data_IF_934089666637
#
_entry.id   IF_934089666637
#
_cell.length_a   1.000
_cell.length_b   1.000
_cell.length_c   1.000
_cell.angle_alpha   90.00
_cell.angle_beta   90.00
_cell.angle_gamma   90.00
#
_symmetry.space_group_name_H-M   'P 1'
#
loop_
_entity.id
_entity.type
_entity.pdbx_description
1 polymer ?
#
# COMPACT_ATOMS: atom_id res chain seq x y z
N UNK A 1 4.91 14.60 6.57
CA UNK A 1 5.67 14.57 7.60
C UNK A 1 6.14 16.27 6.78
N UNK A 2 6.68 15.89 5.40
CA UNK A 2 7.05 17.65 4.59
C UNK A 2 5.76 18.42 3.90
N UNK A 3 4.72 18.07 4.23
CA UNK A 3 3.65 18.78 3.73
C UNK A 3 3.41 18.90 1.88
N UNK A 4 4.08 17.43 1.43
CA UNK A 4 3.61 17.33 0.24
C UNK A 4 2.57 16.27 0.39
N UNK A 5 1.79 16.45 -1.11
CA UNK A 5 0.59 15.46 -1.29
C UNK A 5 1.15 14.31 -2.28
N UNK A 6 0.91 12.87 -2.24
CA UNK A 6 1.42 12.10 -2.80
C UNK A 6 -0.11 11.55 -3.55
N UNK A 7 0.08 10.86 -5.05
CA UNK A 7 -1.17 10.28 -5.16
C UNK A 7 -0.64 9.17 -6.39
N UNK A 8 -1.33 8.45 -6.36
CA UNK A 8 -1.07 7.27 -7.37
C UNK A 8 -2.12 6.71 -7.71
N UNK A 9 -2.18 6.88 -9.05
CA UNK A 9 -3.03 6.89 -10.29
C UNK A 9 -2.78 5.67 -11.01
N UNK A 10 -3.80 4.25 -11.09
CA UNK A 10 -3.68 3.36 -11.79
C UNK A 10 -4.17 3.13 -13.36
N UNK A 11 -4.80 4.21 -13.32
CA UNK A 11 -5.64 4.46 -15.11
C UNK A 11 -4.65 5.23 -15.90
N UNK A 12 -3.44 6.38 -14.87
CA UNK A 12 -2.94 7.28 -15.97
C UNK A 12 -1.17 6.15 -15.95
N UNK A 13 -1.30 5.64 -14.84
CA UNK A 13 -0.04 4.45 -14.75
C UNK A 13 1.06 5.49 -14.02
N UNK A 14 0.74 6.35 -13.10
CA UNK A 14 1.23 7.22 -12.44
C UNK A 14 1.83 7.33 -10.85
N UNK A 15 2.50 8.62 -10.22
CA UNK A 15 2.70 8.35 -8.72
C UNK A 15 3.24 10.21 -8.85
N UNK A 16 2.42 10.87 -8.50
CA UNK A 16 2.91 11.89 -8.64
C UNK A 16 3.25 13.04 -7.21
N UNK A 17 3.24 14.11 -7.07
CA UNK A 17 4.10 14.20 -6.02
C UNK A 17 3.68 16.07 -5.82
N UNK A 18 3.05 15.98 -5.03
CA UNK A 18 2.22 17.67 -5.36
C UNK A 18 2.58 18.91 -3.90
N UNK A 19 2.88 19.89 -3.96
CA UNK A 19 3.21 20.82 -3.05
C UNK A 19 1.48 20.94 -2.61
N UNK A 20 1.07 21.43 -1.51
CA UNK A 20 -0.41 22.02 -0.77
C UNK A 20 -0.83 22.19 -1.61
N UNK A 21 -0.62 23.44 -2.31
CA UNK A 21 -1.05 24.47 -3.41
C UNK A 21 -1.68 23.86 -4.58
N UNK A 22 -1.26 22.31 -4.78
CA UNK A 22 -1.26 21.69 -6.17
C UNK A 22 -0.68 21.29 -7.47
N UNK A 23 0.62 22.48 -6.90
CA UNK A 23 1.73 21.82 -8.05
C UNK A 23 2.55 20.95 -7.95
N UNK A 24 2.45 20.58 -8.70
CA UNK A 24 3.17 19.21 -9.30
C UNK A 24 4.90 19.17 -9.26
N UNK A 25 5.25 18.82 -8.21
CA UNK A 25 7.10 18.47 -8.22
C UNK A 25 7.83 17.72 -8.44
N UNK A 26 7.11 16.22 -8.77
CA UNK A 26 7.79 15.35 -9.48
C UNK A 26 6.73 14.31 -9.75
N UNK A 27 6.77 13.65 -10.79
CA UNK A 27 6.12 12.51 -11.74
C UNK A 27 6.66 11.46 -11.79
N UNK A 28 6.39 10.21 -11.71
CA UNK A 28 6.87 8.61 -11.62
C UNK A 28 6.04 8.26 -13.12
N UNK A 29 6.77 7.30 -13.70
CA UNK A 29 5.58 6.78 -14.84
C UNK A 29 5.59 8.02 -15.71
N UNK A 30 4.64 7.49 -17.16
CA UNK A 30 4.17 8.07 -18.17
C UNK A 30 3.00 8.17 -17.99
N UNK A 31 2.17 9.78 -18.23
CA UNK A 31 0.96 9.22 -18.36
C UNK A 31 0.22 8.73 -19.55
N UNK A 32 -0.62 7.72 -19.35
CA UNK A 32 -1.28 7.33 -20.00
C UNK A 32 -0.49 6.16 -20.86
N UNK A 33 0.87 5.44 -20.20
CA UNK A 33 1.54 4.54 -20.51
C UNK A 33 2.36 3.36 -19.82
N UNK A 34 1.19 2.86 -20.10
CA UNK A 34 1.38 0.88 -19.48
C UNK A 34 2.74 0.38 -19.87
N UNK A 35 3.38 0.25 -18.77
CA UNK A 35 4.89 -0.86 -19.14
C UNK A 35 4.72 -2.50 -19.16
N UNK A 36 4.34 -2.94 -19.84
CA UNK A 36 4.04 -4.23 -19.70
C UNK A 36 5.59 -5.20 -19.61
N UNK A 37 6.52 -4.65 -19.75
CA UNK A 37 7.67 -5.62 -19.72
C UNK A 37 8.50 -6.01 -18.16
N UNK A 38 8.02 -7.37 -18.05
CA UNK A 38 8.19 -7.62 -16.86
C UNK A 38 9.93 -8.12 -17.08
N UNK A 39 10.75 -7.10 -17.26
CA UNK A 39 11.96 -6.89 -17.33
C UNK A 39 12.68 -6.50 -15.71
N UNK A 40 13.42 -7.40 -15.13
CA UNK A 40 13.90 -7.70 -14.22
C UNK A 40 15.29 -6.45 -13.82
N UNK A 41 15.56 -5.68 -15.06
CA UNK A 41 16.57 -4.98 -14.87
C UNK A 41 16.13 -3.36 -15.14
N UNK A 42 14.95 -3.35 -14.88
CA UNK A 42 14.76 -1.44 -15.12
C UNK A 42 15.07 -0.86 -15.72
N UNK A 43 15.67 -1.20 -16.93
CA UNK A 43 16.38 -0.86 -18.30
C UNK A 43 15.93 -0.61 -18.76
N UNK A 44 14.43 -0.51 -19.13
CA UNK A 44 13.52 0.11 -19.98
C UNK A 44 12.37 0.87 -19.93
N UNK A 45 12.63 2.55 -19.26
CA UNK A 45 11.63 3.33 -18.95
C UNK A 45 11.12 3.17 -17.64
N UNK A 46 9.78 3.95 -17.09
CA UNK A 46 9.44 3.90 -15.87
C UNK A 46 8.44 2.70 -15.99
N UNK A 47 8.29 1.77 -14.73
CA UNK A 47 7.88 0.84 -14.66
C UNK A 47 6.51 0.12 -14.51
N UNK A 48 5.47 0.97 -14.61
CA UNK A 48 4.34 1.40 -13.78
C UNK A 48 3.10 0.65 -15.48
N UNK A 49 2.71 -0.85 -14.28
CA UNK A 49 1.46 -1.13 -14.75
C UNK A 49 0.42 -1.09 -13.77
N UNK A 50 -0.52 -0.36 -14.07
CA UNK A 50 -1.55 0.19 -12.73
C UNK A 50 -1.10 -0.17 -11.12
N UNK A 51 -0.31 1.28 -11.25
CA UNK A 51 0.25 1.07 -9.70
C UNK A 51 -1.00 1.55 -8.39
N UNK A 52 -0.67 0.69 -7.27
CA UNK A 52 -1.79 0.60 -6.52
C UNK A 52 -1.38 1.56 -4.99
N UNK A 53 -0.13 1.73 -4.85
CA UNK A 53 0.08 2.48 -3.63
C UNK A 53 1.59 3.72 -4.15
N UNK A 54 1.84 3.97 -2.80
CA UNK A 54 3.25 4.77 -2.49
C UNK A 54 3.54 4.99 -1.46
N UNK A 55 4.74 4.58 -0.59
CA UNK A 55 5.02 4.96 0.53
C UNK A 55 6.20 5.92 0.43
N UNK A 56 6.37 6.58 1.68
CA UNK A 56 7.64 7.41 1.73
C UNK A 56 8.58 6.83 2.85
N UNK A 57 9.78 6.25 2.43
CA UNK A 57 10.53 5.31 3.90
C UNK A 57 10.97 6.84 4.44
N UNK A 58 11.62 6.34 5.71
CA UNK A 58 12.32 7.85 7.03
C UNK A 58 13.91 8.55 6.04
N UNK A 59 14.35 7.38 5.18
CA UNK A 59 15.80 8.03 4.68
C UNK A 59 14.99 8.83 3.25
N UNK A 60 13.54 9.06 2.63
CA UNK A 60 12.98 9.25 1.91
C UNK A 60 13.34 9.00 0.75
N UNK A 61 13.53 7.67 0.35
CA UNK A 61 13.38 6.57 -0.79
C UNK A 61 11.71 6.86 -0.86
N UNK A 62 11.17 6.30 -2.09
CA UNK A 62 10.07 6.35 -2.71
C UNK A 62 9.68 4.48 -2.78
N UNK A 63 8.72 4.43 -2.17
CA UNK A 63 8.76 2.88 -2.60
C UNK A 63 7.08 3.12 -3.12
N UNK A 64 6.93 2.11 -4.04
CA UNK A 64 5.56 1.96 -4.99
C UNK A 64 5.21 0.65 -5.33
N UNK A 65 3.80 0.07 -5.29
CA UNK A 65 3.20 -0.86 -5.14
C UNK A 65 2.59 -0.98 -6.49
N UNK A 66 2.81 -1.60 -7.53
CA UNK A 66 2.41 -1.83 -9.25
C UNK A 66 1.69 -3.16 -9.26
N UNK A 67 0.94 -3.42 -8.66
CA UNK A 67 0.31 -4.86 -8.52
C UNK A 67 -1.01 -5.40 -9.72
N UNK A 68 -1.61 -4.48 -9.36
CA UNK A 68 -2.53 -4.39 -10.46
C UNK A 68 -2.45 -5.06 -12.06
N UNK A 69 -1.19 -4.79 -12.72
CA UNK A 69 -1.00 -5.06 -13.96
C UNK A 69 0.53 -6.05 -13.99
N UNK A 70 1.95 -5.78 -12.99
CA UNK A 70 2.95 -6.51 -12.93
C UNK A 70 3.01 -7.38 -11.19
N UNK A 71 2.27 -6.97 -10.37
CA UNK A 71 3.29 -7.42 -9.34
C UNK A 71 4.45 -7.34 -8.81
N UNK A 72 5.06 -6.04 -8.47
CA UNK A 72 5.90 -6.01 -8.60
C UNK A 72 6.26 -4.57 -7.05
N UNK A 73 7.05 -4.75 -6.57
CA UNK A 73 7.53 -3.25 -6.00
C UNK A 73 8.75 -2.73 -6.53
N UNK A 74 8.77 -1.46 -6.26
CA UNK A 74 9.26 -0.28 -7.16
C UNK A 74 10.11 0.27 -6.17
N UNK A 75 11.92 0.70 -6.23
CA UNK A 75 12.28 1.81 -5.27
C UNK A 75 13.02 2.62 -6.30
N UNK A 76 12.38 3.91 -5.55
CA UNK A 76 13.18 5.16 -6.28
C UNK A 76 14.38 5.82 -5.20
N UNK A 77 14.99 6.53 -5.96
CA UNK A 77 15.40 7.48 -4.98
C UNK A 77 14.46 8.84 -4.33
N UNK A 78 15.09 9.47 -3.25
CA UNK A 78 14.27 10.63 -2.88
C UNK A 78 14.16 11.45 -4.28
N UNK A 79 14.70 11.62 -5.26
CA UNK A 79 14.79 12.63 -6.65
C UNK A 79 13.85 12.00 -7.53
N UNK A 80 13.87 10.65 -7.61
CA UNK A 80 12.55 10.40 -8.39
C UNK A 80 13.64 8.81 -9.57
N UNK A 81 14.85 9.16 -8.82
CA UNK A 81 15.52 7.96 -9.86
C UNK A 81 15.27 6.58 -9.47
N UNK A 82 14.81 5.59 -10.47
CA UNK A 82 15.18 4.54 -10.49
C UNK A 82 15.98 3.70 -9.59
N UNK A 83 16.01 3.01 -8.79
CA UNK A 83 17.00 2.33 -8.30
C UNK A 83 17.03 0.53 -8.14
N UNK A 84 15.75 -0.10 -7.62
CA UNK A 84 15.60 -1.53 -8.14
C UNK A 84 13.74 -1.86 -8.06
N UNK A 85 13.91 -2.94 -8.36
CA UNK A 85 12.35 -4.06 -8.19
C UNK A 85 12.49 -5.28 -7.84
N UNK A 86 11.43 -5.65 -7.16
CA UNK A 86 11.54 -7.41 -6.81
C UNK A 86 9.53 -7.18 -7.10
N UNK A 87 9.41 -8.36 -6.72
CA UNK A 87 8.04 -9.61 -7.25
C UNK A 87 7.93 -10.38 -8.74
N UNK A 88 7.62 -10.98 -8.38
CA UNK A 88 6.90 -12.04 -9.27
C UNK A 88 5.49 -12.27 -9.32
N UNK A 89 4.96 -12.88 -10.25
CA UNK A 89 3.35 -13.43 -10.26
C UNK A 89 3.60 -14.69 -9.60
N UNK A 90 2.85 -14.93 -8.59
CA UNK A 90 2.97 -16.49 -7.71
C UNK A 90 2.30 -16.53 -6.12
N UNK A 91 2.53 -17.76 -5.76
CA UNK A 91 1.81 -18.00 -4.13
C UNK A 91 2.88 -18.04 -3.59
N UNK A 92 4.61 -18.34 -3.68
CA UNK A 92 5.57 -18.27 -3.20
C UNK A 92 6.10 -17.21 -2.25
N UNK A 93 7.40 -17.49 -1.81
CA UNK A 93 7.91 -16.51 -1.19
C UNK A 93 8.56 -15.25 -2.02
N UNK A 94 8.31 -14.12 -1.64
CA UNK A 94 8.62 -12.91 -2.89
C UNK A 94 7.56 -12.87 -4.23
N UNK A 95 6.59 -13.98 -3.95
CA UNK A 95 5.59 -13.64 -5.15
C UNK A 95 4.25 -13.37 -5.05
N UNK A 96 3.80 -12.02 -5.94
CA UNK A 96 2.54 -11.97 -5.56
C UNK A 96 1.73 -12.18 -6.38
N UNK A 97 0.25 -12.57 -5.63
CA UNK A 97 -1.14 -12.60 -6.62
C UNK A 97 -1.35 -10.88 -6.71
N UNK A 98 -1.47 -10.31 -5.95
CA UNK A 98 -1.89 -8.48 -6.36
C UNK A 98 -1.60 -8.54 -5.18
N UNK A 99 -0.37 -7.13 -5.30
CA UNK A 99 1.02 -6.35 -4.25
C UNK A 99 -0.64 -4.76 -4.37
N UNK A 100 -1.21 -5.15 -3.59
CA UNK A 100 -2.80 -3.84 -3.08
C UNK A 100 -2.16 -2.50 -3.03
N UNK A 101 -1.27 -2.46 -2.09
CA UNK A 101 -0.75 -1.39 -1.34
C UNK A 101 0.80 -1.72 -0.43
N UNK A 102 1.38 -0.91 0.11
CA UNK A 102 2.50 -0.60 0.58
C UNK A 102 2.82 -0.14 1.99
N UNK A 103 3.18 0.28 2.83
CA UNK A 103 3.96 1.10 3.83
C UNK A 103 5.04 0.38 4.39
N UNK A 104 6.32 1.55 4.75
CA UNK A 104 6.89 1.95 4.65
C UNK A 104 7.15 1.97 6.51
N UNK A 105 7.53 1.28 7.30
CA UNK A 105 8.16 1.47 8.85
C UNK A 105 8.72 2.02 9.04
N UNK A 106 9.20 2.70 10.51
CA UNK A 106 9.91 3.58 11.25
C UNK A 106 11.43 3.31 11.08
N UNK A 107 11.18 1.72 11.06
CA UNK A 107 12.49 0.85 11.05
C UNK A 107 13.01 0.60 9.98
N UNK A 108 12.45 1.11 8.95
CA UNK A 108 12.46 0.59 7.45
C UNK A 108 12.26 -0.47 6.87
N UNK A 109 11.71 -0.99 7.39
CA UNK A 109 10.87 -2.27 6.75
C UNK A 109 10.06 -2.38 5.89
N UNK A 110 9.52 -2.79 4.65
CA UNK A 110 8.84 -2.48 3.89
C UNK A 110 7.54 -3.46 3.58
N UNK A 111 6.29 -3.33 4.41
CA UNK A 111 4.83 -4.08 4.32
C UNK A 111 4.28 -3.90 2.73
N UNK A 112 4.12 -5.52 2.68
CA UNK A 112 3.34 -5.35 1.14
C UNK A 112 2.15 -6.55 1.50
N UNK A 113 1.27 -5.55 1.24
CA UNK A 113 -0.36 -6.34 1.08
C UNK A 113 -0.40 -7.18 0.10
N UNK A 114 -0.12 -8.53 0.08
CA UNK A 114 -0.36 -9.42 -1.23
C UNK A 114 -1.99 -9.98 -1.19
N UNK A 115 -2.92 -8.98 -1.59
CA UNK A 115 -4.26 -9.23 -1.52
C UNK A 115 -4.33 -10.56 -1.51
N UNK A 116 -4.32 -11.60 -3.08
CA UNK A 116 -5.44 -12.34 -3.01
C UNK A 116 -4.39 -13.78 -2.70
N UNK A 117 -2.98 -13.66 -1.64
CA UNK A 117 -2.51 -14.39 -1.54
C UNK A 117 -3.30 -14.30 0.15
N UNK A 118 -3.55 -13.49 0.77
CA UNK A 118 -4.64 -13.39 2.33
C UNK A 118 -3.03 -13.36 2.77
N UNK A 119 -2.28 -12.56 2.88
CA UNK A 119 -1.01 -12.14 3.46
C UNK A 119 -0.09 -10.68 3.68
N UNK A 120 0.49 -10.56 4.58
CA UNK A 120 1.38 -9.80 4.18
C UNK A 120 2.52 -9.97 4.30
N UNK A 121 3.47 -9.40 3.15
CA UNK A 121 5.30 -9.93 2.97
C UNK A 121 5.77 -8.61 3.82
N UNK A 122 6.88 -9.08 4.34
CA UNK A 122 7.96 -7.91 5.04
C UNK A 122 9.43 -8.05 4.62
N UNK A 123 9.51 -7.01 3.92
CA UNK A 123 11.13 -7.15 3.16
C UNK A 123 11.79 -5.93 3.77
N UNK A 124 13.22 -6.31 3.92
CA UNK A 124 14.16 -4.86 3.89
C UNK A 124 14.41 -3.60 2.71
N UNK A 125 14.72 -2.70 2.84
CA UNK A 125 14.19 -1.71 1.73
C UNK A 125 15.59 -2.20 0.42
N UNK A 126 16.10 -3.64 0.63
CA UNK A 126 16.88 -4.04 -0.84
C UNK A 126 15.72 -5.01 -1.22
N UNK A 127 14.81 -5.58 -0.75
CA UNK A 127 13.74 -6.25 -1.12
C UNK A 127 14.17 -7.76 -0.84
N UNK A 128 14.75 -7.93 0.49
CA UNK A 128 14.99 -9.32 0.66
C UNK A 128 14.02 -9.17 2.14
N UNK A 129 13.24 -10.53 1.21
CA UNK A 129 12.00 -11.44 2.29
C UNK A 129 12.96 -11.39 3.81
N UNK A 130 12.09 -10.61 5.06
CA UNK A 130 12.35 -10.84 6.46
C UNK A 130 11.30 -11.50 7.28
N UNK A 131 9.74 -11.69 6.99
CA UNK A 131 8.74 -12.27 7.30
C UNK A 131 7.32 -11.97 6.49
N UNK A 132 6.49 -13.31 6.84
CA UNK A 132 4.94 -12.95 6.24
C UNK A 132 4.36 -13.85 7.36
N UNK A 133 3.24 -12.20 7.42
CA UNK A 133 1.83 -12.79 8.44
C UNK A 133 0.87 -13.66 7.49
N UNK A 134 0.24 -14.38 8.09
CA UNK A 134 -0.94 -14.83 7.93
C UNK A 134 -1.86 -14.87 8.92
N UNK A 135 -1.81 -15.10 9.90
CA UNK A 135 -2.67 -15.30 11.09
C UNK A 135 -3.86 -14.87 10.81
N UNK A 136 -5.16 -15.50 10.14
CA UNK A 136 -6.20 -15.11 9.94
C UNK A 136 -6.15 -13.79 9.16
N UNK A 137 -4.97 -12.77 8.52
CA UNK A 137 -5.50 -11.73 7.56
C UNK A 137 -6.37 -12.30 6.23
N UNK A 138 -7.33 -11.71 6.00
CA UNK A 138 -8.45 -11.90 4.73
C UNK A 138 -8.35 -10.47 3.91
N UNK A 139 -7.77 -10.54 2.53
CA UNK A 139 -7.68 -10.03 1.94
C UNK A 139 -6.85 -8.25 1.90
N UNK A 140 -5.93 -8.11 2.58
CA UNK A 140 -5.33 -6.93 3.20
C UNK A 140 -5.14 -5.93 1.90
N UNK A 141 -5.67 -4.74 1.87
CA UNK A 141 -5.84 -3.89 1.23
C UNK A 141 -5.02 -2.72 1.40
N UNK A 142 -4.88 -2.39 3.05
CA UNK A 142 -3.80 -1.41 3.41
C UNK A 142 -3.03 -1.30 4.40
N UNK A 143 -2.05 -0.65 4.69
CA UNK A 143 -1.20 -0.96 5.82
C UNK A 143 -0.93 0.14 6.04
N UNK A 144 -1.05 1.24 7.55
CA UNK A 144 -0.83 2.06 8.10
C UNK A 144 -0.25 2.31 9.46
N UNK A 145 0.76 3.38 9.44
CA UNK A 145 1.67 2.72 10.85
C UNK A 145 1.33 4.43 11.62
N UNK A 146 1.23 3.84 13.05
CA UNK A 146 1.29 4.89 14.09
C UNK A 146 2.40 4.41 15.28
N UNK A 147 3.11 5.01 15.43
CA UNK A 147 4.27 4.25 16.27
C UNK A 147 4.96 2.97 16.29
N UNK A 148 4.73 2.27 17.39
CA UNK A 148 4.76 0.79 17.41
C UNK A 148 3.60 -0.03 16.61
N UNK A 149 2.34 0.33 15.83
CA UNK A 149 0.93 -0.14 15.07
C UNK A 149 1.27 -0.07 14.12
N UNK A 150 0.50 -1.37 14.15
CA UNK A 150 0.13 -1.55 12.48
C UNK A 150 -1.30 -1.80 12.07
N UNK A 151 -1.54 -0.82 11.64
CA UNK A 151 -3.58 -1.13 10.98
C UNK A 151 -3.31 -1.83 9.96
N UNK A 152 -4.32 -2.70 9.42
CA UNK A 152 -4.38 -3.40 8.21
C UNK A 152 -5.88 -3.60 8.08
N UNK A 153 -6.10 -2.65 6.76
CA UNK A 153 -7.83 -2.90 6.34
C UNK A 153 -7.70 -4.08 5.45
N UNK A 154 -8.82 -4.80 6.09
CA UNK A 154 -8.84 -6.38 5.34
C UNK A 154 -10.65 -6.11 4.93
N UNK A 155 -10.75 -6.66 3.67
CA UNK A 155 -11.29 -7.27 2.77
C UNK A 155 -11.52 -8.01 1.75
N UNK A 156 -11.69 -9.50 2.70
CA UNK A 156 -12.00 -10.84 2.06
C UNK A 156 -12.58 -11.67 2.36
N UNK A 157 -13.49 -12.48 1.49
CA UNK A 157 -14.25 -13.54 2.09
C UNK A 157 -15.24 -13.18 2.57
N UNK A 158 -15.70 -12.09 3.12
CA UNK A 158 -17.54 -11.27 3.89
C UNK A 158 -16.48 -10.99 5.16
N UNK A 159 -15.59 -10.67 5.71
CA UNK A 159 -14.17 -10.54 6.89
C UNK A 159 -14.01 -9.08 6.53
N UNK A 160 -15.49 -7.95 5.96
CA UNK A 160 -14.09 -6.60 6.24
C UNK A 160 -14.12 -6.09 7.74
N UNK A 161 -12.79 -5.68 7.38
CA UNK A 161 -12.49 -5.26 9.04
C UNK A 161 -11.09 -4.52 9.29
N UNK A 162 -10.74 -4.19 10.26
CA UNK A 162 -9.22 -3.85 10.60
C UNK A 162 -8.71 -5.24 11.84
N UNK A 163 -7.79 -5.09 11.39
CA UNK A 163 -6.26 -5.63 12.64
C UNK A 163 -5.72 -4.87 12.57
N UNK A 164 -5.02 -4.82 14.20
CA UNK A 164 -4.13 -4.06 14.42
C UNK A 164 -2.72 -4.84 15.01
N UNK A 165 -1.72 -4.78 14.79
CA UNK A 165 -0.32 -5.86 15.12
C UNK A 165 0.69 -4.77 15.58
N UNK A 166 1.44 -5.11 16.48
CA UNK A 166 2.90 -4.82 16.48
C UNK A 166 3.54 -5.22 15.75
N UNK A 167 5.38 -4.19 15.48
CA UNK A 167 5.94 -4.59 14.74
C UNK A 167 6.58 -5.67 14.03
N UNK A 168 6.66 -7.05 15.35
CA UNK A 168 6.91 -8.53 15.42
C UNK A 168 5.83 -9.40 14.86
N UNK A 169 4.71 -8.64 14.09
CA UNK A 169 3.89 -9.97 14.13
C UNK A 169 2.63 -10.09 14.90
N UNK A 170 2.68 -9.78 16.20
CA UNK A 170 1.84 -9.87 17.47
C UNK A 170 0.31 -9.45 16.97
N UNK A 171 -0.48 -10.33 16.71
CA UNK A 171 -2.38 -9.38 17.06
C UNK A 171 -2.90 -8.95 18.20
N UNK A 172 -2.81 -7.45 17.76
CA UNK A 172 -3.28 -6.65 19.08
C UNK A 172 -5.02 -7.06 19.29
N UNK A 173 -5.35 -6.28 18.11
CA UNK A 173 -7.27 -6.77 18.04
C UNK A 173 -7.03 -6.95 16.77
N UNK A 174 -8.35 -7.15 16.24
CA UNK A 174 -9.36 -6.77 15.24
C UNK A 174 -10.56 -6.93 15.21
N UNK A 175 -11.26 -6.16 14.50
CA UNK A 175 -12.62 -5.96 14.22
C UNK A 175 -12.63 -5.96 13.00
N UNK A 176 -14.10 -7.26 13.00
CA UNK A 176 -14.94 -8.03 11.65
C UNK A 176 -16.17 -7.09 11.52
N UNK A 177 -16.66 -7.36 10.50
CA UNK A 177 -18.18 -7.03 10.30
C UNK A 177 -18.73 -5.50 11.41
N UNK A 178 -18.32 -4.63 10.84
CA UNK A 178 -18.61 -3.54 11.90
C UNK A 178 -19.26 -2.99 10.87
N UNK A 179 -20.12 -2.40 11.84
CA UNK A 179 -21.68 -2.30 11.16
C UNK A 179 -21.52 -0.93 9.95
N UNK A 180 -20.81 0.01 10.73
CA UNK A 180 -20.38 1.38 10.37
C UNK A 180 -19.64 1.21 8.91
N UNK A 181 -19.24 -0.08 8.83
CA UNK A 181 -17.85 -0.08 7.67
C UNK A 181 -18.90 -1.44 6.69
N UNK A 182 -19.50 -0.92 5.99
CA UNK A 182 -21.24 -1.82 5.31
C UNK A 182 -20.17 -2.27 4.24
N UNK A 183 -19.20 -1.54 3.59
CA UNK A 183 -18.61 -1.69 2.11
C UNK A 183 -17.05 -2.09 2.57
N UNK A 184 -16.38 -2.69 1.14
CA UNK A 184 -15.15 -2.79 1.33
C UNK A 184 -14.42 -1.49 2.20
N UNK A 185 -13.95 -1.75 3.17
CA UNK A 185 -12.60 -1.15 3.53
C UNK A 185 -11.26 -0.75 2.59
N UNK A 186 -10.93 0.11 2.19
CA UNK A 186 -9.52 0.28 1.12
C UNK A 186 -8.61 1.00 1.55
N UNK A 187 -8.97 1.77 2.35
CA UNK A 187 -7.52 2.59 3.33
C UNK A 187 -7.90 3.23 4.75
N UNK A 188 -6.71 3.58 5.02
CA UNK A 188 -7.33 3.62 6.52
C UNK A 188 -6.42 4.87 6.78
N UNK A 189 -6.02 5.92 7.62
CA UNK A 189 -5.73 6.81 8.48
C UNK A 189 -6.16 7.31 9.45
N UNK A 190 -4.93 7.79 10.63
CA UNK A 190 -5.30 8.25 11.81
C UNK A 190 -5.13 9.64 12.13
N UNK A 191 -6.04 10.29 12.86
CA UNK A 191 -5.71 12.14 12.85
C UNK A 191 -4.56 11.69 14.26
N UNK A 192 -3.95 13.23 14.54
CA UNK A 192 -3.16 13.37 16.06
C UNK A 192 -3.95 13.27 17.23
N UNK A 193 -5.51 12.95 16.95
CA UNK A 193 -5.84 12.65 18.35
C UNK A 193 -6.29 11.30 18.69
N UNK A 194 -6.08 10.26 17.68
CA UNK A 194 -6.27 8.86 17.44
C UNK A 194 -7.52 8.40 16.85
N UNK A 195 -8.40 9.22 16.40
CA UNK A 195 -9.19 8.67 15.71
C UNK A 195 -8.96 8.02 14.64
N UNK A 196 -9.68 7.04 14.30
CA UNK A 196 -9.28 6.49 13.19
C UNK A 196 -10.00 6.83 11.30
N UNK A 197 -10.18 7.02 10.69
CA UNK A 197 -10.35 7.34 9.63
C UNK A 197 -10.46 6.11 8.35
N UNK A 198 -11.67 5.46 7.64
CA UNK A 198 -11.63 4.11 7.08
C UNK A 198 -12.22 5.01 5.57
N UNK A 199 -11.53 4.90 4.42
CA UNK A 199 -11.57 5.08 2.84
C UNK A 199 -12.62 3.31 2.62
N UNK A 200 -14.00 3.79 2.11
CA UNK A 200 -14.80 2.82 1.11
C UNK A 200 -14.68 3.06 0.06
N UNK A 201 -14.93 1.54 -0.54
CA UNK A 201 -15.32 2.00 -2.45
C UNK A 201 -17.02 1.03 -2.12
N UNK A 202 -17.60 2.39 -2.79
CA UNK A 202 -18.96 1.73 -2.80
C UNK A 202 -18.79 1.63 -4.37
N UNK A 203 -19.49 0.31 -4.83
CA UNK A 203 -20.10 -0.69 -5.73
C UNK A 203 -21.65 0.08 -6.26
N UNK A 204 -21.38 0.94 -7.55
CA UNK A 204 -22.80 1.06 -8.00
C UNK A 204 -23.09 2.51 -7.18
N UNK A 205 -24.40 2.81 -7.23
CA UNK A 205 -24.60 4.39 -6.81
C UNK A 205 -24.44 4.91 -5.50
N UNK A 206 -23.80 3.88 -4.87
CA UNK A 206 -23.70 4.80 -3.53
C UNK A 206 -22.47 5.30 -3.38
N UNK A 207 -21.07 5.35 -4.22
CA UNK A 207 -20.12 6.44 -4.06
C UNK A 207 -19.02 5.97 -3.06
N UNK A 208 -17.80 6.41 -2.97
CA UNK A 208 -16.68 6.48 -2.17
C UNK A 208 -17.36 7.28 -0.45
N UNK A 209 -16.95 7.03 0.24
CA UNK A 209 -17.35 6.97 1.49
C UNK A 209 -16.06 7.49 2.60
N UNK A 210 -15.91 8.32 3.33
CA UNK A 210 -15.09 8.46 4.43
C UNK A 210 -16.00 8.10 6.13
N UNK A 211 -15.25 7.29 6.62
CA UNK A 211 -16.12 7.13 7.95
C UNK A 211 -15.11 6.93 9.00
N UNK A 212 -15.12 7.99 9.81
CA UNK A 212 -14.52 8.27 11.46
C UNK A 212 -15.14 7.20 12.03
N UNK A 213 -14.23 6.96 12.37
CA UNK A 213 -14.76 5.66 13.92
C UNK A 213 -13.76 6.65 15.24
N UNK A 214 -14.44 6.77 16.40
CA UNK A 214 -14.18 7.42 17.29
C UNK A 214 -13.09 6.76 18.13
N UNK A 215 -11.66 7.02 18.85
CA UNK A 215 -11.52 6.32 19.84
C UNK A 215 -12.03 5.59 21.22
N UNK A 216 -12.57 4.21 21.10
CA UNK A 216 -13.04 3.46 22.01
C UNK A 216 -11.97 3.97 22.97
#
# INVERSE_FOLDING_TARGET
>A
PDGYIWLTDHQTHQVTKHKPDGECVLELGEFGFANFTLTTDGSQGLPFNMPTGSSIAPDGKIFVSDGYGNRKVHRFSKTGDYELSWGEPGTGDGQFAIVHQLGVSKDSRVFVCDRENNRIQIFSTEGELLDIWTNGIAGPHDVYFQGDYVYVVEHGGGNNGISIWNLDGELITRWRGIPEVSEAGHGCALDSKGNLYIAEIGFGAVGQKFRKLNKI
#
